data_IF_355385430903
#
_entry.id   IF_355385430903
#
_cell.length_a   1.000
_cell.length_b   1.000
_cell.length_c   1.000
_cell.angle_alpha   90.00
_cell.angle_beta   90.00
_cell.angle_gamma   90.00
#
_symmetry.space_group_name_H-M   'P 1'
#
loop_
_entity.id
_entity.type
_entity.pdbx_description
1 polymer ?
#
# COMPACT_ATOMS: atom_id res chain seq x y z
N UNK A 1 -22.00 1.59 -12.22
CA UNK A 1 -21.91 2.14 -10.90
C UNK A 1 -22.46 3.12 -10.19
N UNK A 2 -22.56 2.76 -8.99
CA UNK A 2 -23.43 3.38 -8.13
C UNK A 2 -23.10 4.91 -7.71
N UNK A 3 -23.45 5.88 -7.46
CA UNK A 3 -22.58 7.63 -7.02
C UNK A 3 -21.94 7.44 -6.20
N UNK A 4 -22.15 6.46 -4.95
CA UNK A 4 -21.60 5.98 -3.44
C UNK A 4 -20.41 5.75 -4.16
N UNK A 5 -19.87 4.19 -5.19
CA UNK A 5 -18.95 3.89 -5.64
C UNK A 5 -18.08 4.84 -6.31
N UNK A 6 -18.26 5.88 -6.98
CA UNK A 6 -18.31 7.29 -7.59
C UNK A 6 -17.26 7.72 -6.90
N UNK A 7 -17.68 7.79 -5.53
CA UNK A 7 -17.47 9.02 -4.56
C UNK A 7 -16.31 8.10 -3.69
N UNK A 8 -16.33 7.03 -3.47
CA UNK A 8 -14.97 6.36 -3.09
C UNK A 8 -14.06 5.96 -4.06
N UNK A 9 -14.25 5.75 -4.68
CA UNK A 9 -13.59 6.27 -6.18
C UNK A 9 -12.46 7.24 -6.12
N UNK A 10 -13.25 8.47 -6.64
CA UNK A 10 -12.58 9.72 -6.32
C UNK A 10 -11.79 10.12 -4.98
N UNK A 11 -12.60 9.73 -3.68
CA UNK A 11 -11.66 9.85 -2.39
C UNK A 11 -10.49 8.98 -2.51
N UNK A 12 -10.43 7.90 -3.02
CA UNK A 12 -9.31 6.91 -2.93
C UNK A 12 -8.47 7.91 -4.37
N UNK A 13 -8.49 8.13 -5.27
CA UNK A 13 -7.54 8.45 -5.90
C UNK A 13 -7.07 9.78 -5.44
N UNK A 14 -7.86 10.55 -4.73
CA UNK A 14 -7.23 11.98 -4.09
C UNK A 14 -6.44 11.54 -3.40
N UNK A 15 -6.63 10.84 -2.15
CA UNK A 15 -5.81 10.26 -0.99
C UNK A 15 -4.58 9.87 -1.55
N UNK A 16 -4.52 8.73 -2.73
CA UNK A 16 -3.37 7.83 -3.48
C UNK A 16 -2.13 9.40 -3.92
N UNK A 17 -2.71 10.22 -5.00
CA UNK A 17 -2.13 11.00 -5.21
C UNK A 17 -1.42 12.37 -4.30
N UNK A 18 -2.19 12.65 -3.04
CA UNK A 18 -1.42 12.96 -1.95
C UNK A 18 -0.37 12.68 -1.08
N UNK A 19 -0.57 11.45 -0.49
CA UNK A 19 -0.14 10.61 0.11
C UNK A 19 2.02 10.62 -0.72
N UNK A 20 1.61 10.07 -2.23
CA UNK A 20 2.81 9.95 -3.21
C UNK A 20 3.26 11.54 -2.98
N UNK A 21 2.73 12.66 -3.47
CA UNK A 21 3.30 13.78 -3.55
C UNK A 21 3.79 14.26 -1.74
N UNK A 22 3.52 14.08 -0.93
CA UNK A 22 3.96 14.11 0.26
C UNK A 22 5.42 12.98 0.54
N UNK A 23 5.19 11.91 0.27
CA UNK A 23 6.53 10.96 0.26
C UNK A 23 7.17 11.54 -0.67
N UNK A 24 7.09 11.96 -1.77
CA UNK A 24 8.42 12.41 -3.02
C UNK A 24 8.76 13.87 -2.42
N UNK A 25 8.03 15.09 -1.73
CA UNK A 25 8.52 15.80 -0.74
C UNK A 25 9.22 15.86 0.51
N UNK A 26 9.17 14.28 1.30
CA UNK A 26 9.84 14.22 2.12
C UNK A 26 11.31 14.10 2.36
N UNK A 27 11.84 14.28 3.16
CA UNK A 27 13.47 14.53 3.57
C UNK A 27 13.91 13.37 3.90
N UNK A 28 13.39 11.94 4.42
CA UNK A 28 13.38 10.85 4.47
C UNK A 28 12.02 10.08 4.07
N UNK A 29 12.58 9.29 2.91
CA UNK A 29 11.46 8.69 2.27
C UNK A 29 11.26 7.50 2.98
N UNK A 30 11.81 6.55 3.50
CA UNK A 30 12.00 5.24 4.12
C UNK A 30 11.19 5.51 5.62
N UNK A 31 11.75 6.38 6.38
CA UNK A 31 10.95 6.95 7.48
C UNK A 31 9.32 7.67 7.36
N UNK A 32 9.22 7.95 6.10
CA UNK A 32 7.74 8.67 6.08
C UNK A 32 6.80 7.68 5.66
N UNK A 33 7.40 6.48 5.26
CA UNK A 33 6.43 5.38 4.48
C UNK A 33 6.36 4.38 5.73
N UNK A 34 7.42 4.44 6.82
CA UNK A 34 7.26 3.82 7.67
C UNK A 34 6.03 4.17 8.82
N UNK A 35 6.37 5.33 8.74
CA UNK A 35 5.00 5.79 9.55
C UNK A 35 3.86 6.05 9.12
N UNK A 36 3.70 6.36 7.99
CA UNK A 36 2.52 6.16 7.60
C UNK A 36 1.86 4.64 7.59
N UNK A 37 2.80 3.52 7.50
CA UNK A 37 2.16 2.40 7.78
C UNK A 37 1.99 1.92 8.94
N UNK A 38 2.64 3.02 10.07
CA UNK A 38 2.29 2.33 11.75
C UNK A 38 1.42 3.12 11.89
N UNK A 39 1.25 4.15 11.34
CA UNK A 39 0.21 5.21 12.01
C UNK A 39 -1.50 4.94 10.86
N UNK A 40 -1.21 4.31 10.04
CA UNK A 40 -2.73 3.39 9.43
C UNK A 40 -2.67 2.30 10.15
N UNK A 41 -1.68 1.28 10.86
CA UNK A 41 -1.88 -0.14 11.50
C UNK A 41 -2.53 0.34 12.57
N UNK A 42 -2.01 1.24 13.22
CA UNK A 42 -2.61 2.10 14.44
C UNK A 42 -4.09 2.68 14.33
N UNK A 43 -4.23 3.04 13.65
CA UNK A 43 -5.83 3.69 13.35
C UNK A 43 -6.88 2.19 13.05
N UNK A 44 -6.00 1.33 11.89
CA UNK A 44 -6.96 0.03 11.81
C UNK A 44 -6.92 -0.92 12.70
N UNK A 45 -6.46 -0.78 13.54
CA UNK A 45 -5.85 -2.04 14.74
C UNK A 45 -7.02 -2.20 15.26
N UNK A 46 -7.91 -1.50 15.85
CA UNK A 46 -9.17 -1.79 16.79
C UNK A 46 -10.75 -2.53 15.61
N UNK A 47 -10.30 -2.20 13.89
CA UNK A 47 -11.39 -2.87 13.44
C UNK A 47 -10.40 -3.96 12.96
N UNK A 48 -9.63 -4.27 12.89
CA UNK A 48 -8.96 -5.27 12.32
C UNK A 48 -9.39 -6.29 13.54
N UNK A 49 -8.91 -6.20 14.96
CA UNK A 49 -9.36 -6.72 16.01
C UNK A 49 -10.69 -7.74 16.14
N UNK A 50 -11.67 -6.59 15.65
CA UNK A 50 -13.11 -6.52 15.85
C UNK A 50 -13.70 -7.89 14.52
N UNK A 51 -13.02 -7.62 13.35
CA UNK A 51 -13.05 -8.57 12.04
C UNK A 51 -12.31 -10.00 12.52
N UNK A 52 -11.04 -9.96 12.90
CA UNK A 52 -10.13 -11.27 13.70
C UNK A 52 -11.09 -12.36 14.59
N UNK A 53 -12.17 -11.14 15.58
CA UNK A 53 -12.71 -12.03 16.22
C UNK A 53 -13.62 -12.69 15.82
N UNK A 54 -14.72 -12.11 14.90
CA UNK A 54 -15.58 -12.64 14.27
C UNK A 54 -15.82 -13.45 12.98
N UNK A 55 -14.25 -13.69 12.75
CA UNK A 55 -13.89 -14.49 11.39
C UNK A 55 -12.77 -14.92 11.69
N UNK A 56 -12.32 -15.65 12.67
CA UNK A 56 -10.73 -16.79 12.73
C UNK A 56 -10.47 -17.10 11.48
N UNK A 57 -8.99 -16.46 11.80
CA UNK A 57 -8.05 -16.92 10.40
C UNK A 57 -7.80 -18.41 10.90
N UNK A 58 -7.77 -19.15 9.97
CA UNK A 58 -7.34 -20.73 9.73
C UNK A 58 -6.51 -20.61 9.79
N UNK A 59 -5.66 -22.25 10.32
CA UNK A 59 -4.35 -21.95 10.09
C UNK A 59 -3.57 -21.51 8.38
N UNK A 60 -3.92 -22.29 7.25
CA UNK A 60 -3.41 -21.66 6.32
C UNK A 60 -3.78 -20.20 5.67
N UNK A 61 -4.46 -19.53 6.42
CA UNK A 61 -4.43 -18.25 6.04
C UNK A 61 -3.66 -17.30 6.89
N UNK A 62 -3.25 -18.04 7.98
CA UNK A 62 -1.86 -17.39 8.10
C UNK A 62 -0.48 -17.27 7.60
N UNK A 63 -0.42 -18.26 6.83
CA UNK A 63 0.53 -18.32 5.38
C UNK A 63 0.41 -17.52 4.79
N UNK A 64 -1.05 -16.78 4.18
CA UNK A 64 -0.75 -16.14 3.56
C UNK A 64 -0.65 -14.84 4.31
N UNK A 65 -1.25 -14.65 5.27
CA UNK A 65 -1.13 -13.29 6.26
C UNK A 65 0.92 -12.97 5.87
N UNK A 66 1.36 -14.05 6.38
CA UNK A 66 2.89 -14.02 6.26
C UNK A 66 3.40 -13.90 5.05
N UNK A 67 3.08 -14.47 3.96
CA UNK A 67 3.49 -14.36 2.74
C UNK A 67 3.03 -12.86 2.17
N UNK A 68 1.92 -12.21 2.44
CA UNK A 68 1.42 -10.69 1.90
C UNK A 68 2.68 -10.02 2.57
N UNK A 69 2.86 -10.07 4.11
CA UNK A 69 4.02 -8.93 4.54
C UNK A 69 5.16 -9.35 4.47
N UNK A 70 5.63 -10.25 4.49
CA UNK A 70 7.39 -10.51 3.13
C UNK A 70 7.10 -9.59 2.28
N UNK A 71 6.13 -9.97 1.09
CA UNK A 71 6.13 -9.35 -0.24
C UNK A 71 6.05 -7.76 -0.13
N UNK A 72 4.83 -7.60 0.79
CA UNK A 72 4.86 -5.85 1.14
C UNK A 72 6.15 -4.89 1.84
N UNK A 73 6.89 -5.83 2.57
CA UNK A 73 8.17 -5.68 2.96
C UNK A 73 9.16 -5.14 1.87
N UNK A 74 9.39 -6.50 0.81
CA UNK A 74 10.39 -5.68 0.13
C UNK A 74 9.65 -4.95 -1.10
N UNK A 75 8.70 -4.75 -1.12
CA UNK A 75 8.01 -3.89 -2.14
C UNK A 75 8.11 -2.57 -1.44
N UNK A 76 7.87 -2.08 -0.18
CA UNK A 76 8.04 -0.97 0.01
C UNK A 76 9.17 -0.54 0.21
N UNK A 77 10.21 -1.56 0.71
CA UNK A 77 12.00 -1.11 0.57
C UNK A 77 12.16 -1.02 -0.88
N UNK A 78 12.00 -1.75 -1.70
CA UNK A 78 12.31 -1.30 -3.05
C UNK A 78 11.79 -0.33 -3.48
N UNK A 79 10.65 0.57 -3.22
CA UNK A 79 10.20 1.38 -3.98
C UNK A 79 10.49 2.70 -2.88
N UNK A 80 11.06 2.81 -2.15
CA UNK A 80 12.04 3.62 -1.01
C UNK A 80 13.34 4.29 -1.45
N UNK A 81 14.19 2.71 -1.81
CA UNK A 81 15.36 3.18 -2.06
C UNK A 81 15.37 3.50 -4.26
N UNK A 82 14.03 3.07 -4.50
CA UNK A 82 13.68 3.80 -6.08
C UNK A 82 13.49 5.12 -5.77
N UNK A 83 12.59 5.45 -5.29
CA UNK A 83 12.38 7.06 -5.12
C UNK A 83 13.76 7.95 -4.73
N UNK A 84 14.33 7.68 -4.10
CA UNK A 84 15.85 8.05 -3.37
C UNK A 84 16.59 8.02 -4.73
N UNK A 85 17.01 6.93 -5.57
CA UNK A 85 17.65 6.81 -6.92
C UNK A 85 17.27 7.46 -8.03
N UNK A 86 15.99 7.64 -8.20
CA UNK A 86 15.37 7.89 -9.49
C UNK A 86 14.02 8.46 -9.48
N UNK A 87 14.08 9.38 -10.68
CA UNK A 87 12.88 9.91 -10.90
C UNK A 87 11.30 9.85 -10.71
N UNK A 88 10.73 10.38 -10.21
CA UNK A 88 9.57 9.91 -9.75
C UNK A 88 8.81 9.87 -11.06
N UNK A 89 9.29 10.36 -12.37
CA UNK A 89 8.03 10.07 -13.39
C UNK A 89 8.71 8.48 -14.04
N UNK A 90 9.92 8.73 -13.53
CA UNK A 90 10.38 7.18 -14.02
C UNK A 90 10.19 6.02 -12.98
N UNK A 91 10.15 5.91 -12.12
CA UNK A 91 10.17 4.78 -10.86
C UNK A 91 8.73 5.00 -10.54
N UNK A 92 7.77 5.81 -10.78
CA UNK A 92 6.00 5.21 -10.50
C UNK A 92 5.72 5.20 -11.62
N UNK A 93 5.90 5.15 -12.75
CA UNK A 93 5.23 3.97 -13.94
C UNK A 93 6.01 2.53 -13.61
N UNK A 94 6.97 2.77 -13.27
CA UNK A 94 7.25 1.50 -13.41
C UNK A 94 6.79 0.32 -11.99
N UNK A 95 6.66 1.34 -10.78
CA UNK A 95 6.05 0.66 -9.59
C UNK A 95 5.07 0.33 -9.72
N UNK A 96 4.12 1.22 -10.39
CA UNK A 96 2.49 0.68 -10.60
C UNK A 96 2.22 0.16 -11.63
N UNK A 97 3.04 0.22 -12.88
CA UNK A 97 2.75 -0.41 -14.00
C UNK A 97 2.85 -2.04 -14.15
N UNK A 98 3.44 -2.57 -13.71
CA UNK A 98 4.14 -3.85 -13.91
C UNK A 98 2.74 -4.74 -13.06
N UNK A 99 2.57 -4.06 -12.03
CA UNK A 99 1.59 -5.27 -11.42
C UNK A 99 0.17 -5.25 -12.62
N UNK A 100 -0.53 -4.71 -13.04
CA UNK A 100 -1.60 -4.77 -14.01
C UNK A 100 -1.45 -5.46 -15.14
N UNK A 101 -0.09 -5.37 -15.41
CA UNK A 101 1.21 -5.81 -17.10
C UNK A 101 0.71 -7.30 -16.62
N UNK A 102 1.32 -7.79 -15.44
CA UNK A 102 1.13 -9.08 -14.85
C UNK A 102 -0.17 -10.31 -14.60
N UNK A 103 -0.93 -9.12 -14.58
CA UNK A 103 -2.36 -9.37 -14.05
C UNK A 103 -3.11 -10.12 -15.55
N UNK A 104 -2.81 -10.11 -16.67
CA UNK A 104 -3.39 -11.33 -17.93
C UNK A 104 -2.47 -12.33 -17.70
N UNK A 105 -1.66 -12.89 -17.30
CA UNK A 105 -0.22 -13.36 -17.34
C UNK A 105 -0.73 -14.75 -16.04
N UNK A 106 -1.38 -14.06 -14.87
CA UNK A 106 -1.70 -14.85 -13.65
C UNK A 106 -2.69 -15.49 -13.61
#
# INVERSE_FOLDING_TARGET
MTATSLVFVLLSALAHSTWNLLLKRSTDKEVFVWLLLVAGSVLLAPLGGVLLWQNPIGQSGWWLVLTTIVLHIFYFVLLGRGYAQGDLSLVYPIARGVGPMLIPVL
#
